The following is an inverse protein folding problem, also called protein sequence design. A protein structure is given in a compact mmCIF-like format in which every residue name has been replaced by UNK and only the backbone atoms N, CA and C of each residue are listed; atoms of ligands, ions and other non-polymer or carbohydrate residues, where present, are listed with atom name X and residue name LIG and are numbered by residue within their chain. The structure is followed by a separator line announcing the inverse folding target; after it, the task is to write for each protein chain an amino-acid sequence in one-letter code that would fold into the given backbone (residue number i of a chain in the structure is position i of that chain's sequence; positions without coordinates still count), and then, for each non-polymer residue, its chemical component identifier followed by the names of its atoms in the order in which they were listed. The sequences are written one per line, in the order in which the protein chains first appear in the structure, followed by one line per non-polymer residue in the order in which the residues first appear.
data_IF_863679600380
#
_entry.id   IF_863679600380
#
_cell.length_a   1.000
_cell.length_b   1.000
_cell.length_c   1.000
_cell.angle_alpha   90.00
_cell.angle_beta   90.00
_cell.angle_gamma   90.00
#
_symmetry.space_group_name_H-M   'P 1'
#
loop_
_entity.id
_entity.type
_entity.pdbx_description
1 polymer ?
#
# COMPACT_ATOMS: atom_id res chain seq x y z
N UNK A 1 15.11 -21.32 -20.94
CA UNK A 1 16.63 -21.08 -20.53
C UNK A 1 16.75 -19.78 -20.44
N UNK A 2 17.36 -19.20 -19.57
CA UNK A 2 17.12 -17.47 -19.55
C UNK A 2 19.00 -17.16 -19.39
N UNK A 3 18.98 -15.99 -20.20
CA UNK A 3 20.12 -15.66 -20.67
C UNK A 3 20.14 -14.60 -20.45
N UNK A 4 21.34 -13.61 -20.14
CA UNK A 4 21.80 -12.06 -20.07
C UNK A 4 22.44 -11.84 -20.77
N UNK A 5 21.94 -10.64 -21.82
CA UNK A 5 23.07 -9.69 -22.78
C UNK A 5 23.43 -8.73 -22.16
N UNK A 6 24.49 -8.11 -22.57
CA UNK A 6 25.15 -6.82 -22.48
C UNK A 6 24.59 -6.15 -23.25
N UNK A 7 24.13 -4.70 -22.79
CA UNK A 7 23.74 -3.19 -23.58
C UNK A 7 23.77 -1.75 -23.05
N UNK A 8 24.03 -0.92 -23.77
CA UNK A 8 23.66 0.19 -23.01
C UNK A 8 22.10 0.75 -23.48
N UNK A 9 21.92 1.49 -22.80
CA UNK A 9 20.28 1.76 -22.76
C UNK A 9 19.55 2.44 -24.11
N UNK A 10 20.72 3.00 -25.02
CA UNK A 10 20.17 2.67 -27.04
C UNK A 10 20.04 1.90 -26.94
N UNK A 11 20.72 0.98 -27.27
CA UNK A 11 20.32 -0.60 -27.94
C UNK A 11 19.15 -1.52 -27.53
N UNK A 12 19.58 -1.67 -25.94
CA UNK A 12 18.41 -1.89 -25.34
C UNK A 12 16.59 -1.51 -25.86
N UNK A 13 16.36 -0.55 -25.68
CA UNK A 13 15.46 0.23 -26.41
C UNK A 13 15.71 0.15 -27.75
N UNK A 14 16.19 0.16 -28.40
CA UNK A 14 16.13 -0.40 -30.25
C UNK A 14 15.74 -1.98 -30.02
N UNK A 15 16.12 -2.89 -28.82
CA UNK A 15 16.27 -4.08 -29.38
C UNK A 15 14.41 -4.32 -28.88
N UNK A 16 14.19 -4.04 -27.70
CA UNK A 16 12.56 -3.81 -27.32
C UNK A 16 12.21 -3.24 -28.48
N UNK A 17 12.18 -1.84 -28.64
CA UNK A 17 11.13 -1.67 -30.11
C UNK A 17 11.08 -2.22 -30.55
N UNK A 18 12.21 -3.19 -31.80
CA UNK A 18 12.20 -3.48 -32.84
C UNK A 18 11.61 -5.40 -32.70
N UNK A 19 11.84 -5.66 -31.80
CA UNK A 19 11.72 -6.89 -31.33
C UNK A 19 12.91 -7.81 -32.19
N UNK A 20 13.96 -7.45 -31.67
CA UNK A 20 15.61 -7.47 -32.67
C UNK A 20 16.11 -7.90 -32.00
N UNK A 21 17.27 -8.71 -31.21
CA UNK A 21 18.45 -9.13 -30.67
C UNK A 21 19.58 -9.11 -31.55
N UNK A 22 20.74 -8.35 -31.73
CA UNK A 22 22.08 -8.49 -32.29
C UNK A 22 23.29 -8.51 -31.74
N UNK A 23 24.05 -9.87 -31.94
CA UNK A 23 25.49 -9.71 -31.08
C UNK A 23 26.43 -10.05 -32.43
N UNK A 24 27.55 -8.98 -32.66
CA UNK A 24 28.59 -9.26 -33.78
C UNK A 24 29.46 -10.23 -33.18
N UNK A 25 29.56 -11.17 -34.42
CA UNK A 25 30.44 -12.16 -34.64
C UNK A 25 31.44 -12.40 -33.23
N UNK A 26 32.45 -11.46 -33.57
CA UNK A 26 33.71 -11.07 -32.29
C UNK A 26 33.05 -11.84 -30.67
N UNK A 27 32.28 -11.33 -30.62
CA UNK A 27 31.46 -11.67 -28.97
C UNK A 27 30.77 -12.64 -29.03
N UNK A 28 30.41 -13.74 -30.23
CA UNK A 28 29.59 -14.93 -29.89
C UNK A 28 30.08 -15.91 -29.09
N UNK A 29 31.53 -15.90 -28.56
CA UNK A 29 32.17 -17.01 -27.50
C UNK A 29 31.64 -16.52 -26.52
N UNK A 30 31.15 -15.40 -25.88
CA UNK A 30 30.82 -14.83 -24.80
C UNK A 30 29.28 -14.85 -25.18
N UNK A 31 28.30 -14.24 -25.52
CA UNK A 31 26.63 -14.10 -26.38
C UNK A 31 26.63 -14.91 -27.58
N UNK A 32 26.61 -16.39 -27.08
CA UNK A 32 26.34 -17.69 -28.23
C UNK A 32 24.77 -17.33 -28.47
N UNK A 33 24.27 -15.92 -29.04
CA UNK A 33 22.57 -16.44 -29.42
C UNK A 33 22.13 -17.77 -30.32
N UNK A 34 23.08 -18.53 -30.99
CA UNK A 34 22.87 -19.94 -31.72
C UNK A 34 22.39 -21.20 -30.20
N UNK A 35 22.66 -20.74 -29.40
CA UNK A 35 22.28 -21.95 -28.09
C UNK A 35 20.67 -21.68 -27.76
N UNK A 36 20.03 -20.44 -27.91
CA UNK A 36 18.39 -20.11 -28.02
C UNK A 36 17.99 -20.99 -28.58
N UNK A 37 16.66 -21.44 -27.75
CA UNK A 37 15.77 -21.78 -28.36
C UNK A 37 14.40 -21.44 -28.51
N UNK A 38 13.53 -21.19 -29.26
CA UNK A 38 11.88 -20.37 -29.20
C UNK A 38 11.46 -21.07 -27.66
N UNK A 39 11.12 -19.68 -26.83
CA UNK A 39 10.42 -19.94 -25.46
C UNK A 39 11.59 -19.35 -24.85
N UNK A 40 12.62 -19.63 -25.36
CA UNK A 40 13.72 -19.10 -24.21
C UNK A 40 13.47 -17.74 -23.57
N UNK A 41 14.08 -17.22 -22.64
CA UNK A 41 14.06 -15.27 -21.69
C UNK A 41 14.53 -15.18 -21.89
N UNK A 42 15.19 -14.08 -22.46
CA UNK A 42 16.42 -13.22 -22.82
C UNK A 42 16.21 -11.85 -21.50
N UNK A 43 17.02 -11.70 -20.55
CA UNK A 43 17.52 -10.16 -19.77
C UNK A 43 18.41 -9.52 -20.52
N UNK A 44 17.96 -8.07 -20.48
CA UNK A 44 19.45 -7.09 -20.57
C UNK A 44 20.14 -6.74 -19.20
N UNK A 45 21.18 -7.15 -19.41
CA UNK A 45 22.07 -5.87 -18.45
C UNK A 45 22.62 -4.58 -19.11
N UNK A 46 21.97 -3.41 -18.24
CA UNK A 46 22.64 -2.50 -18.95
C UNK A 46 23.65 -1.55 -18.27
N UNK A 47 24.47 -1.74 -18.87
CA UNK A 47 26.20 -1.13 -18.68
C UNK A 47 26.10 0.39 -18.01
N UNK A 48 24.85 1.30 -18.48
CA UNK A 48 25.01 2.68 -18.31
C UNK A 48 24.10 3.09 -16.82
N UNK A 49 23.62 1.88 -16.24
CA UNK A 49 22.81 2.01 -15.07
C UNK A 49 22.98 1.15 -14.23
N UNK A 50 23.97 0.11 -14.72
CA UNK A 50 24.27 -1.49 -13.71
C UNK A 50 22.36 -1.84 -13.27
N UNK A 51 21.75 -2.07 -14.29
CA UNK A 51 20.87 -2.92 -13.86
C UNK A 51 20.17 -3.61 -15.14
N UNK A 52 19.37 -4.24 -14.26
CA UNK A 52 18.98 -5.62 -15.15
C UNK A 52 17.38 -5.29 -15.40
N UNK A 53 17.08 -5.17 -17.25
CA UNK A 53 15.57 -5.72 -17.77
C UNK A 53 15.39 -6.99 -17.91
N UNK A 54 13.91 -6.73 -18.76
CA UNK A 54 13.38 -8.11 -19.40
C UNK A 54 12.30 -8.32 -18.85
N UNK A 55 11.87 -9.47 -19.28
CA UNK A 55 11.70 -10.18 -20.35
C UNK A 55 11.29 -10.51 -21.60
N UNK A 56 12.42 -10.98 -22.53
CA UNK A 56 11.72 -10.91 -23.93
C UNK A 56 11.78 -12.30 -23.98
N UNK A 57 11.00 -13.07 -24.64
CA UNK A 57 11.10 -13.93 -25.04
C UNK A 57 11.76 -14.42 -26.52
N UNK A 58 12.51 -15.44 -26.76
CA UNK A 58 12.83 -15.81 -28.15
C UNK A 58 11.75 -16.73 -29.12
N UNK A 59 11.66 -15.87 -30.05
CA UNK A 59 10.35 -16.20 -31.33
C UNK A 59 10.25 -16.66 -32.36
N UNK A 60 11.77 -16.62 -32.78
CA UNK A 60 12.55 -17.37 -34.30
C UNK A 60 14.10 -17.91 -33.33
N UNK A 61 14.60 -18.53 -34.17
CA UNK A 61 15.74 -19.10 -34.43
C UNK A 61 17.04 -17.68 -34.90
N UNK A 62 18.20 -18.72 -34.26
CA UNK A 62 19.67 -17.46 -34.52
C UNK A 62 19.81 -17.44 -36.14
N UNK A 63 19.71 -16.16 -36.62
CA UNK A 63 20.45 -16.56 -37.95
C UNK A 63 21.33 -15.36 -38.34
N UNK A 64 22.56 -15.33 -39.24
CA UNK A 64 23.72 -14.76 -39.61
C UNK A 64 23.00 -13.40 -40.27
N UNK A 65 23.44 -12.41 -40.03
CA UNK A 65 23.00 -10.84 -40.76
C UNK A 65 24.05 -10.37 -41.02
N UNK A 66 24.48 -9.90 -42.21
CA UNK A 66 25.36 -9.12 -43.27
C UNK A 66 25.57 -7.80 -43.07
N UNK A 67 26.27 -7.12 -42.43
CA UNK A 67 25.88 -5.73 -42.44
C UNK A 67 25.06 -4.75 -42.13
N UNK A 68 24.39 -5.54 -41.36
CA UNK A 68 23.13 -4.41 -40.84
C UNK A 68 23.71 -2.97 -41.01
N UNK A 69 21.99 -2.08 -41.92
CA UNK A 69 22.38 -0.45 -42.05
C UNK A 69 22.33 -0.19 -40.64
N UNK A 70 21.33 -0.37 -39.37
CA UNK A 70 21.15 0.37 -38.36
C UNK A 70 21.14 -0.93 -37.54
N UNK A 71 21.34 -0.35 -35.77
CA UNK A 71 21.16 -0.97 -34.83
C UNK A 71 20.00 -1.83 -34.58
N UNK A 72 19.37 -2.44 -33.27
CA UNK A 72 20.36 -2.90 -31.79
C UNK A 72 21.25 -3.90 -32.72
N UNK A 73 22.49 -2.94 -31.75
CA UNK A 73 23.45 -3.70 -31.48
C UNK A 73 24.26 -4.18 -30.24
N UNK A 74 23.96 -5.34 -29.49
CA UNK A 74 24.13 -5.50 -28.43
C UNK A 74 25.20 -6.29 -27.97
N UNK A 75 25.84 -6.14 -26.63
CA UNK A 75 26.84 -6.17 -26.63
C UNK A 75 27.93 -5.09 -25.68
N UNK A 76 29.73 -5.29 -25.65
CA UNK A 76 30.07 -4.39 -24.94
C UNK A 76 31.34 -3.71 -25.59
N UNK A 77 31.95 -3.10 -25.70
CA UNK A 77 33.35 -2.16 -26.47
C UNK A 77 33.00 -1.83 -28.17
N UNK A 78 33.53 -2.08 -28.98
CA UNK A 78 33.44 -1.39 -30.23
C UNK A 78 32.74 -2.69 -30.93
N UNK A 79 31.19 -2.54 -30.99
CA UNK A 79 29.96 -3.09 -31.38
C UNK A 79 29.93 -2.52 -32.29
N UNK A 80 29.54 -1.19 -32.89
CA UNK A 80 29.06 -1.31 -34.09
C UNK A 80 30.21 -1.20 -35.65
N UNK A 81 29.98 -1.24 -36.78
CA UNK A 81 30.65 -1.50 -37.76
C UNK A 81 31.54 -2.93 -37.82
N UNK A 82 30.88 -3.97 -37.74
CA UNK A 82 30.93 -5.17 -38.03
C UNK A 82 30.32 -6.05 -39.20
N UNK A 83 30.93 -6.91 -39.70
CA UNK A 83 30.40 -7.35 -41.36
C UNK A 83 29.11 -8.32 -40.91
N UNK A 84 29.80 -8.91 -39.88
CA UNK A 84 28.50 -10.14 -39.78
C UNK A 84 28.02 -10.10 -38.08
N UNK A 85 26.88 -10.10 -37.70
CA UNK A 85 26.07 -10.04 -36.61
C UNK A 85 24.96 -11.35 -36.62
N UNK A 86 24.94 -12.19 -35.24
CA UNK A 86 24.13 -12.94 -35.18
C UNK A 86 23.11 -12.19 -34.94
N UNK A 87 21.88 -12.74 -35.52
CA UNK A 87 20.37 -12.27 -34.59
C UNK A 87 19.09 -13.08 -34.74
N UNK A 88 18.45 -12.66 -33.13
CA UNK A 88 17.03 -12.95 -33.23
C UNK A 88 16.20 -12.38 -33.14
N UNK A 89 14.80 -12.59 -33.43
CA UNK A 89 13.87 -12.42 -33.10
C UNK A 89 13.16 -12.63 -31.68
N UNK A 90 12.55 -11.72 -30.73
CA UNK A 90 11.95 -11.74 -30.10
C UNK A 90 10.87 -11.12 -29.67
N UNK A 91 10.22 -11.30 -28.91
CA UNK A 91 9.01 -10.96 -27.86
C UNK A 91 8.80 -10.07 -27.07
N UNK A 92 8.43 -8.63 -27.11
CA UNK A 92 9.00 -7.35 -25.71
C UNK A 92 7.58 -7.26 -25.45
N UNK A 93 6.53 -7.73 -25.55
CA UNK A 93 4.88 -8.04 -25.22
C UNK A 93 5.15 -7.62 -23.20
N UNK A 94 5.95 -8.87 -22.83
CA UNK A 94 6.13 -8.78 -21.61
C UNK A 94 7.37 -7.97 -20.69
N UNK A 95 8.04 -7.00 -21.49
CA UNK A 95 9.47 -6.61 -21.21
C UNK A 95 8.85 -5.49 -20.01
N UNK A 96 9.40 -5.88 -19.19
CA UNK A 96 9.43 -5.49 -17.95
C UNK A 96 10.93 -3.99 -18.21
N UNK A 97 10.22 -2.50 -18.08
CA UNK A 97 10.45 -1.03 -18.53
C UNK A 97 11.32 -0.63 -17.15
N UNK A 98 11.42 -0.99 -15.67
CA UNK A 98 12.04 -0.69 -14.86
C UNK A 98 13.03 -1.57 -14.43
N UNK A 99 14.16 -1.24 -14.51
CA UNK A 99 15.56 -1.89 -14.29
C UNK A 99 15.75 -2.38 -12.82
N UNK A 100 16.34 -3.50 -12.15
CA UNK A 100 16.85 -4.45 -11.15
C UNK A 100 17.98 -4.08 -11.02
N UNK A 101 18.52 -3.10 -10.21
CA UNK A 101 19.93 -3.06 -9.75
C UNK A 101 20.93 -4.25 -9.36
N UNK A 102 21.79 -4.25 -10.15
CA UNK A 102 22.32 -5.98 -10.02
C UNK A 102 23.60 -5.61 -8.66
N UNK A 103 23.21 -4.53 -7.59
CA UNK A 103 23.94 -4.81 -6.28
C UNK A 103 23.19 -5.25 -5.50
N UNK A 104 21.60 -5.95 -5.43
CA UNK A 104 21.05 -6.47 -4.88
C UNK A 104 20.58 -8.14 -5.40
N UNK A 105 21.53 -8.50 -6.45
CA UNK A 105 22.10 -9.62 -6.70
C UNK A 105 23.18 -9.57 -6.44
N UNK A 106 23.85 -10.34 -4.90
CA UNK A 106 25.09 -10.17 -5.11
C UNK A 106 26.12 -11.82 -5.27
N UNK A 107 25.00 -12.55 -6.29
CA UNK A 107 25.39 -14.28 -6.64
C UNK A 107 25.16 -13.92 -8.18
N UNK A 108 24.66 -12.63 -8.84
CA UNK A 108 24.84 -12.52 -10.05
C UNK A 108 26.50 -12.00 -10.56
N UNK A 109 26.88 -13.12 -11.04
CA UNK A 109 28.41 -12.96 -12.25
C UNK A 109 28.11 -11.82 -13.22
N UNK A 110 27.99 -11.00 -13.63
CA UNK A 110 27.38 -10.31 -14.51
C UNK A 110 27.79 -10.94 -15.63
N UNK A 111 29.22 -11.59 -15.46
CA UNK A 111 29.84 -11.90 -17.41
C UNK A 111 29.42 -13.02 -17.30
N UNK A 112 28.27 -13.53 -16.88
CA UNK A 112 28.05 -15.22 -17.33
C UNK A 112 26.82 -14.90 -18.27
N UNK A 113 26.74 -15.61 -19.44
CA UNK A 113 25.69 -15.32 -20.72
C UNK A 113 24.52 -16.12 -20.12
N UNK A 114 24.64 -16.97 -19.31
CA UNK A 114 23.33 -17.92 -19.25
C UNK A 114 23.31 -17.72 -17.93
N UNK A 115 22.12 -17.13 -17.13
CA UNK A 115 22.55 -17.70 -15.38
C UNK A 115 21.46 -19.41 -15.57
N UNK A 116 22.93 -20.07 -14.63
CA UNK A 116 22.96 -21.47 -14.56
C UNK A 116 22.47 -21.71 -12.89
N UNK A 117 22.22 -20.99 -12.66
CA UNK A 117 21.50 -21.00 -11.46
C UNK A 117 19.71 -20.99 -11.07
N UNK A 118 18.92 -21.68 -10.93
CA UNK A 118 17.39 -22.02 -11.50
C UNK A 118 16.44 -21.21 -10.26
N UNK A 119 17.28 -20.83 -8.84
CA UNK A 119 17.35 -19.92 -8.21
C UNK A 119 17.32 -18.65 -8.48
N UNK A 120 18.18 -18.19 -8.57
CA UNK A 120 19.26 -17.09 -9.35
C UNK A 120 17.85 -16.80 -10.03
N UNK A 121 17.60 -17.61 -11.35
CA UNK A 121 16.88 -16.92 -12.45
C UNK A 121 15.19 -16.64 -11.69
N UNK A 122 14.80 -17.29 -10.54
CA UNK A 122 13.52 -17.57 -10.11
C UNK A 122 13.50 -16.40 -9.41
N UNK A 123 14.51 -15.92 -9.10
CA UNK A 123 14.62 -14.12 -7.99
C UNK A 123 14.80 -13.16 -8.70
N UNK A 124 15.28 -13.21 -9.84
CA UNK A 124 15.74 -12.19 -10.68
C UNK A 124 13.86 -12.10 -11.61
N UNK A 125 13.31 -13.06 -11.89
CA UNK A 125 12.18 -13.31 -12.37
C UNK A 125 10.58 -12.78 -11.45
N UNK A 126 11.03 -13.04 -10.44
CA UNK A 126 10.02 -12.39 -8.72
C UNK A 126 9.92 -11.13 -8.24
N UNK A 127 11.51 -10.43 -8.50
CA UNK A 127 12.13 -9.36 -8.42
C UNK A 127 11.54 -8.40 -9.91
N UNK A 128 11.67 -8.74 -10.69
CA UNK A 128 11.67 -7.84 -12.03
C UNK A 128 9.69 -7.68 -12.57
N UNK A 129 9.35 -8.80 -12.06
CA UNK A 129 7.70 -9.28 -11.91
C UNK A 129 7.08 -7.88 -11.00
N UNK A 130 7.82 -7.93 -9.42
CA UNK A 130 7.22 -7.15 -8.74
C UNK A 130 7.82 -5.68 -9.34
N UNK A 131 8.61 -5.01 -9.46
CA UNK A 131 9.08 -3.62 -9.88
C UNK A 131 8.33 -3.31 -10.95
N UNK A 132 7.99 -3.91 -11.97
CA UNK A 132 7.17 -3.58 -12.86
C UNK A 132 5.58 -3.89 -13.49
N UNK A 133 5.37 -4.84 -12.29
CA UNK A 133 3.85 -5.12 -12.00
C UNK A 133 3.28 -3.41 -11.64
N UNK A 134 2.61 -3.30 -12.80
CA UNK A 134 1.76 -2.08 -13.13
C UNK A 134 0.15 -2.42 -11.96
N UNK A 135 0.40 -1.97 -11.31
CA UNK A 135 -0.94 -1.23 -9.85
C UNK A 135 -1.36 -2.70 -9.36
N UNK A 136 -0.43 -3.82 -9.01
CA UNK A 136 -1.26 -5.28 -8.52
C UNK A 136 -1.08 -4.82 -6.87
N UNK A 137 -2.07 -5.05 -6.14
CA UNK A 137 -2.25 -4.77 -4.98
C UNK A 137 -1.11 -5.93 -4.23
N UNK A 138 -0.30 -5.41 -3.22
CA UNK A 138 0.67 -6.21 -2.90
C UNK A 138 0.16 -6.03 -1.29
N UNK A 139 0.59 -7.67 -0.58
CA UNK A 139 0.03 -7.30 0.67
C UNK A 139 0.87 -7.69 1.14
N UNK A 140 1.66 -6.82 2.20
CA UNK A 140 2.56 -7.18 3.13
C UNK A 140 1.90 -8.20 4.55
N UNK A 141 2.62 -9.18 4.81
CA UNK A 141 2.37 -9.34 6.07
C UNK A 141 3.15 -9.78 6.65
N UNK A 142 2.86 -9.13 8.30
CA UNK A 142 4.39 -8.98 8.66
C UNK A 142 4.05 -9.97 10.14
N UNK A 143 4.56 -10.61 10.98
CA UNK A 143 4.41 -11.28 11.72
C UNK A 143 5.63 -11.00 13.04
N UNK A 144 5.68 -11.09 13.90
CA UNK A 144 6.82 -10.96 15.31
C UNK A 144 6.52 -12.24 15.92
N UNK A 145 8.02 -13.00 15.73
CA UNK A 145 7.94 -14.05 16.84
C UNK A 145 9.34 -13.58 17.75
N UNK A 146 8.82 -14.06 18.84
CA UNK A 146 9.62 -13.49 19.83
C UNK A 146 11.21 -13.40 19.70
N UNK A 147 12.18 -13.60 18.64
CA UNK A 147 13.31 -12.86 18.60
C UNK A 147 13.41 -12.52 17.22
N UNK A 148 12.41 -12.53 16.20
CA UNK A 148 12.76 -12.26 14.56
C UNK A 148 11.34 -11.89 14.04
N UNK A 149 11.80 -10.91 13.48
CA UNK A 149 10.26 -10.75 12.19
C UNK A 149 9.89 -11.37 10.88
N UNK A 150 9.12 -12.15 10.71
CA UNK A 150 8.85 -12.39 8.95
C UNK A 150 8.07 -11.87 8.27
N UNK A 151 8.63 -10.99 7.54
CA UNK A 151 7.76 -10.02 6.76
C UNK A 151 7.58 -10.96 5.32
N UNK A 152 6.47 -11.46 5.05
CA UNK A 152 6.10 -11.63 3.86
C UNK A 152 5.25 -10.78 2.35
N UNK A 153 5.58 -10.82 1.38
CA UNK A 153 5.02 -10.06 0.38
C UNK A 153 4.25 -11.17 -0.69
N UNK A 154 2.76 -11.12 -0.33
CA UNK A 154 1.74 -11.78 -1.25
C UNK A 154 1.10 -11.18 -2.64
N UNK A 155 0.95 -11.53 -3.75
CA UNK A 155 0.21 -11.31 -4.28
C UNK A 155 -1.29 -10.97 -4.02
N UNK A 156 -1.92 -10.09 -3.81
CA UNK A 156 -3.19 -10.16 -3.83
C UNK A 156 -4.13 -11.17 -4.32
N UNK A 157 -3.86 -11.41 -5.86
CA UNK A 157 -4.91 -12.22 -6.48
C UNK A 157 -4.66 -13.59 -6.41
N UNK A 158 -3.52 -13.78 -6.66
CA UNK A 158 -3.18 -15.40 -5.96
C UNK A 158 -2.02 -15.58 -4.56
N UNK A 159 -2.63 -15.48 -3.26
CA UNK A 159 -1.91 -15.54 -2.03
C UNK A 159 -0.59 -15.74 -1.82
N UNK A 160 0.08 -16.41 -3.23
CA UNK A 160 1.58 -17.23 -3.09
C UNK A 160 2.64 -16.21 -2.38
N UNK A 161 3.39 -16.80 -1.88
CA UNK A 161 4.66 -15.77 -1.18
C UNK A 161 5.34 -15.73 -2.13
N UNK A 162 5.82 -14.66 -2.48
CA UNK A 162 6.49 -13.83 -3.50
C UNK A 162 7.74 -13.38 -2.74
N UNK A 163 7.89 -12.79 -1.78
CA UNK A 163 9.15 -12.96 -0.65
C UNK A 163 8.88 -13.30 0.49
N UNK A 164 9.52 -14.07 1.30
CA UNK A 164 9.58 -14.43 2.77
C UNK A 164 10.95 -13.74 2.96
N UNK A 165 10.89 -12.97 4.36
CA UNK A 165 11.78 -12.57 4.35
C UNK A 165 12.21 -12.89 6.10
N UNK A 166 12.82 -13.30 6.90
CA UNK A 166 13.15 -13.39 8.00
C UNK A 166 14.73 -12.84 8.60
N UNK A 167 14.08 -11.71 9.72
CA UNK A 167 15.67 -11.10 9.98
C UNK A 167 15.02 -10.87 11.87
N UNK A 168 16.29 -10.75 12.81
CA UNK A 168 16.36 -10.33 13.88
C UNK A 168 15.99 -8.91 14.40
N UNK A 169 15.04 -8.63 15.68
CA UNK A 169 14.81 -7.79 15.35
C UNK A 169 15.44 -7.12 17.22
N UNK A 170 15.64 -5.81 16.15
CA UNK A 170 16.46 -5.14 17.99
C UNK A 170 15.23 -5.09 19.35
N UNK A 171 15.44 -5.96 20.46
CA UNK A 171 14.69 -6.14 21.35
C UNK A 171 14.32 -4.79 22.06
N UNK A 172 14.84 -3.65 21.84
CA UNK A 172 14.51 -2.40 21.73
C UNK A 172 13.32 -1.46 21.19
N UNK A 173 13.34 -2.36 19.43
CA UNK A 173 12.59 -2.14 18.86
C UNK A 173 10.78 -1.11 19.33
N UNK A 174 10.02 -2.07 19.87
CA UNK A 174 8.90 -1.78 20.20
C UNK A 174 8.83 -0.75 21.22
N UNK A 175 9.54 -0.84 22.47
CA UNK A 175 10.01 -0.26 23.41
C UNK A 175 10.24 1.78 22.84
N UNK A 176 11.07 1.93 21.55
CA UNK A 176 11.43 2.61 21.24
C UNK A 176 9.99 3.52 20.48
N UNK A 177 9.34 2.55 19.48
CA UNK A 177 8.87 3.14 18.71
C UNK A 177 7.47 3.51 19.76
N UNK A 178 7.01 2.66 20.77
CA UNK A 178 6.10 3.19 22.22
C UNK A 178 6.82 4.27 22.80
N UNK A 179 7.69 4.80 22.68
CA UNK A 179 8.35 5.88 23.50
C UNK A 179 8.15 7.39 22.38
N UNK A 180 8.49 6.98 21.38
CA UNK A 180 8.10 8.34 20.14
C UNK A 180 6.68 8.32 20.13
N UNK A 181 5.74 7.66 19.91
CA UNK A 181 4.36 7.96 19.98
C UNK A 181 3.83 8.38 21.06
N UNK A 182 4.18 8.36 22.04
CA UNK A 182 3.77 9.06 23.31
C UNK A 182 4.36 10.61 22.95
N UNK A 183 5.25 10.73 22.25
CA UNK A 183 6.19 11.94 22.10
C UNK A 183 5.05 12.41 21.39
N UNK A 184 4.80 11.90 19.92
CA UNK A 184 3.95 12.49 18.95
C UNK A 184 3.24 12.55 19.03
N UNK A 185 1.72 11.99 20.54
CA UNK A 185 0.40 12.25 20.51
C UNK A 185 0.35 13.12 21.46
N UNK A 186 1.43 14.11 22.45
CA UNK A 186 2.04 15.18 22.90
C UNK A 186 2.06 16.39 21.47
N UNK A 187 2.51 16.09 20.71
CA UNK A 187 2.60 17.15 19.69
C UNK A 187 0.88 17.45 19.09
N UNK A 188 0.51 16.22 18.74
CA UNK A 188 -0.73 16.08 18.56
C UNK A 188 -2.00 17.16 19.51
N UNK A 189 -1.51 17.01 21.03
CA UNK A 189 -2.71 17.66 21.86
C UNK A 189 -2.23 19.37 21.76
N UNK A 190 -0.75 19.24 21.49
CA UNK A 190 -0.35 20.84 21.26
C UNK A 190 -0.57 21.68 20.12
N UNK A 191 -1.35 20.71 19.13
CA UNK A 191 -0.97 21.26 17.83
C UNK A 191 0.01 21.77 16.84
N UNK A 192 1.17 21.18 17.69
CA UNK A 192 2.54 21.48 16.90
C UNK A 192 2.96 20.77 15.10
N UNK A 193 2.38 21.49 14.24
CA UNK A 193 2.36 20.41 13.24
C UNK A 193 4.06 20.47 12.93
N UNK A 194 4.73 21.09 12.81
CA UNK A 194 6.45 20.64 12.21
C UNK A 194 6.35 19.98 13.14
N UNK A 195 6.52 19.86 14.66
CA UNK A 195 7.36 18.97 15.69
C UNK A 195 6.10 17.52 15.13
N UNK A 196 4.90 17.52 14.79
CA UNK A 196 4.24 16.09 14.53
C UNK A 196 5.05 16.00 13.41
N UNK A 197 5.13 16.62 12.28
CA UNK A 197 5.72 15.88 10.95
C UNK A 197 7.47 15.24 11.63
N UNK A 198 7.88 15.93 12.06
CA UNK A 198 9.45 15.35 12.32
C UNK A 198 8.87 14.53 13.23
N UNK A 199 8.67 14.07 14.26
CA UNK A 199 8.37 12.94 15.25
C UNK A 199 7.73 11.71 14.29
N UNK A 200 7.01 12.30 13.37
CA UNK A 200 6.65 10.95 11.87
C UNK A 200 8.05 10.80 11.50
N UNK A 201 8.54 11.24 11.05
CA UNK A 201 9.75 11.11 10.24
C UNK A 201 11.02 10.29 11.08
N UNK A 202 10.95 10.56 12.15
CA UNK A 202 11.76 9.71 12.91
C UNK A 202 11.13 8.38 12.85
N UNK A 203 10.31 8.48 13.61
CA UNK A 203 9.43 6.68 13.93
C UNK A 203 9.52 6.51 12.35
N UNK A 204 9.25 7.23 11.50
CA UNK A 204 8.87 6.30 10.23
C UNK A 204 10.65 5.70 9.59
N UNK A 205 11.64 6.45 10.08
CA UNK A 205 13.03 6.14 9.24
C UNK A 205 13.07 4.70 10.11
N UNK A 206 12.85 4.76 11.47
CA UNK A 206 12.92 3.53 12.27
C UNK A 206 12.79 2.19 11.81
N UNK A 207 10.83 2.24 11.44
CA UNK A 207 10.16 1.78 10.76
C UNK A 207 10.65 1.09 9.25
N UNK A 208 11.30 1.68 8.83
CA UNK A 208 11.62 1.89 7.49
C UNK A 208 12.94 0.69 7.24
N UNK A 209 14.38 1.42 8.33
CA UNK A 209 15.41 0.39 8.72
C UNK A 209 14.81 -0.73 9.59
N UNK A 210 13.99 -0.84 10.06
CA UNK A 210 14.07 -2.50 10.92
C UNK A 210 12.92 -3.28 10.27
N UNK A 211 11.92 -2.75 9.68
CA UNK A 211 10.82 -3.58 8.60
C UNK A 211 11.09 -3.94 6.97
N UNK A 212 11.29 -2.57 6.44
CA UNK A 212 11.47 -2.45 4.97
C UNK A 212 12.94 -2.66 4.10
N UNK A 213 13.77 -1.90 4.82
CA UNK A 213 15.55 -2.16 4.33
C UNK A 213 16.01 -3.54 4.15
N UNK A 214 15.11 -4.53 5.15
CA UNK A 214 15.63 -6.25 4.74
C UNK A 214 14.81 -6.68 3.94
N UNK A 215 14.04 -6.06 3.68
CA UNK A 215 13.10 -6.74 2.25
C UNK A 215 13.18 -5.89 0.88
N UNK A 216 14.58 -5.34 0.94
CA UNK A 216 15.02 -4.71 -0.71
C UNK A 216 13.93 -4.35 -1.37
N UNK A 217 12.90 -3.28 -0.48
CA UNK A 217 11.70 -3.18 -1.27
C UNK A 217 11.58 -1.16 -1.47
N UNK A 218 12.77 -0.78 -1.90
CA UNK A 218 12.89 0.83 -1.56
C UNK A 218 12.21 1.37 -3.31
N UNK A 219 12.22 0.28 -3.88
CA UNK A 219 11.14 0.67 -5.81
C UNK A 219 9.90 1.31 -4.84
N UNK A 220 9.41 0.50 -4.16
CA UNK A 220 7.83 0.90 -3.44
C UNK A 220 7.62 2.37 -3.00
N UNK A 221 8.91 2.87 -2.72
CA UNK A 221 9.13 4.89 -1.68
C UNK A 221 9.52 5.28 -3.37
N UNK A 222 10.36 5.01 -4.09
CA UNK A 222 10.40 5.53 -5.29
C UNK A 222 9.44 5.36 -6.55
N UNK A 223 8.97 4.21 -7.01
CA UNK A 223 7.94 4.59 -8.25
C UNK A 223 6.20 4.48 -7.91
N UNK A 224 6.02 4.35 -6.14
CA UNK A 224 4.52 4.54 -6.34
C UNK A 224 3.54 3.81 -7.10
N UNK A 225 2.41 4.21 -6.67
CA UNK A 225 1.12 3.65 -7.49
C UNK A 225 0.95 2.37 -6.86
N UNK A 226 1.35 1.67 -5.60
CA UNK A 226 0.84 0.23 -5.28
C UNK A 226 -0.08 0.73 -4.24
N UNK A 227 -1.35 -0.53 -4.08
CA UNK A 227 -1.77 -0.80 -3.17
C UNK A 227 -1.14 -1.63 -2.07
N UNK A 228 -0.84 -1.27 -1.05
CA UNK A 228 0.07 -2.25 0.21
C UNK A 228 -1.20 -1.86 1.23
N UNK A 229 -1.15 -3.23 1.35
CA UNK A 229 -1.59 -3.75 2.28
C UNK A 229 -1.38 -4.33 3.85
N UNK A 230 -0.97 -4.00 4.70
CA UNK A 230 -0.56 -4.63 6.09
C UNK A 230 -1.71 -5.76 6.48
N UNK A 231 -1.00 -7.37 7.16
CA UNK A 231 -2.25 -7.87 7.71
C UNK A 231 -1.06 -7.93 9.17
N UNK A 232 -1.39 -7.20 10.28
CA UNK A 232 -0.58 -7.18 11.57
C UNK A 232 -1.42 -8.29 12.07
N UNK A 233 -0.35 -9.00 13.21
CA UNK A 233 -0.63 -9.58 14.40
C UNK A 233 -1.08 -9.23 15.87
N UNK A 234 -1.24 -9.34 16.82
CA UNK A 234 -1.07 -8.85 18.00
C UNK A 234 -0.25 -7.92 18.40
N UNK A 235 0.82 -7.52 18.29
CA UNK A 235 1.76 -6.95 18.44
C UNK A 235 2.35 -5.51 17.38
N UNK A 236 1.69 -6.29 16.22
CA UNK A 236 2.01 -5.06 15.51
C UNK A 236 0.95 -4.39 15.08
N UNK A 237 -0.33 -4.66 15.28
CA UNK A 237 -1.03 -3.97 15.40
C UNK A 237 -1.47 -2.15 15.50
N UNK A 238 -0.41 -2.06 16.39
CA UNK A 238 -0.29 -0.36 17.46
C UNK A 238 0.91 0.40 16.51
N UNK A 239 1.43 -0.44 15.50
CA UNK A 239 2.91 0.21 15.12
C UNK A 239 1.86 1.17 13.32
N UNK A 240 2.56 1.99 13.19
CA UNK A 240 2.39 3.02 12.38
C UNK A 240 2.81 2.68 10.97
N UNK A 241 2.62 1.84 10.64
CA UNK A 241 3.34 1.32 9.66
C UNK A 241 3.05 2.22 8.36
N UNK A 242 2.02 2.97 8.23
CA UNK A 242 1.60 3.80 7.41
C UNK A 242 2.99 5.01 7.49
N UNK A 243 3.28 5.71 8.25
CA UNK A 243 4.41 6.93 8.61
C UNK A 243 5.90 6.29 7.95
N UNK A 244 5.98 5.23 7.67
CA UNK A 244 7.31 4.17 7.15
C UNK A 244 8.00 5.49 6.29
N UNK A 245 9.27 6.14 6.77
CA UNK A 245 9.83 7.01 6.07
C UNK A 245 10.58 7.10 5.16
N UNK A 246 11.22 6.90 3.95
CA UNK A 246 12.14 6.78 3.03
C UNK A 246 12.68 7.79 1.85
N UNK A 247 13.61 7.91 1.64
CA UNK A 247 14.05 8.61 0.26
C UNK A 247 13.13 9.73 0.14
N UNK A 248 13.00 10.76 1.36
CA UNK A 248 12.29 12.10 1.57
C UNK A 248 10.59 11.89 1.26
N UNK A 249 10.22 10.81 1.76
CA UNK A 249 8.95 10.69 1.36
C UNK A 249 8.41 9.48 2.38
N UNK A 250 7.12 10.07 2.61
CA UNK A 250 6.30 8.68 3.54
C UNK A 250 5.83 7.80 2.27
N UNK A 251 5.50 6.89 3.11
CA UNK A 251 4.96 5.29 2.72
C UNK A 251 3.40 5.90 1.70
N UNK A 252 2.48 6.66 2.30
CA UNK A 252 1.25 6.86 1.88
C UNK A 252 1.78 7.84 0.62
N UNK A 253 3.05 8.64 1.24
CA UNK A 253 2.80 9.96 -0.15
C UNK A 253 2.45 9.39 -1.49
N UNK A 254 2.84 8.20 -2.12
CA UNK A 254 3.00 7.92 -2.97
C UNK A 254 2.47 6.46 -3.44
N UNK A 255 1.83 5.97 -2.47
CA UNK A 255 0.89 4.36 -2.51
C UNK A 255 -0.53 4.48 -1.68
N UNK A 256 -0.97 3.16 -1.78
CA UNK A 256 -2.52 3.32 -1.48
C UNK A 256 -2.27 2.26 0.01
N UNK A 257 -2.67 2.67 1.39
CA UNK A 257 -1.99 2.22 2.31
C UNK A 257 -3.50 2.05 2.97
N UNK A 258 -3.66 0.65 3.51
CA UNK A 258 -4.59 0.24 4.41
C UNK A 258 -4.34 -1.07 5.17
N UNK A 259 -4.87 -1.47 6.25
CA UNK A 259 -4.70 -2.63 7.01
C UNK A 259 -5.89 -3.35 6.81
N UNK A 260 -5.52 -4.51 6.30
CA UNK A 260 -6.66 -6.06 6.28
C UNK A 260 -6.68 -7.22 7.74
N UNK A 261 -7.76 -7.00 7.60
CA UNK A 261 -7.88 -8.67 8.33
C UNK A 261 -7.38 -9.48 7.53
N UNK A 262 -7.07 -11.44 8.24
CA UNK A 262 -6.89 -12.46 7.65
C UNK A 262 -7.25 -13.22 6.71
N UNK A 263 -8.69 -12.58 6.75
CA UNK A 263 -9.82 -13.14 5.56
C UNK A 263 -10.61 -12.51 4.56
N UNK A 264 -10.12 -11.36 4.14
CA UNK A 264 -10.64 -9.86 3.64
C UNK A 264 -10.01 -9.25 2.08
N UNK A 265 -9.89 -10.52 1.31
CA UNK A 265 -9.39 -9.95 -0.12
C UNK A 265 -10.23 -10.38 -1.30
N UNK A 266 -10.63 -9.20 -1.90
CA UNK A 266 -11.18 -9.24 -3.48
C UNK A 266 -12.42 -9.60 -3.58
N UNK A 267 -13.06 -10.31 -3.11
CA UNK A 267 -14.71 -10.66 -3.06
C UNK A 267 -15.52 -9.62 -3.54
N UNK A 268 -15.82 -8.43 -3.43
CA UNK A 268 -16.31 -7.54 -3.70
C UNK A 268 -15.83 -6.28 -4.02
N UNK A 269 -16.46 -5.47 -5.47
CA UNK A 269 -15.41 -4.46 -5.92
C UNK A 269 -16.37 -3.12 -6.03
N UNK A 270 -17.87 -3.15 -5.58
CA UNK A 270 -18.75 -2.45 -5.83
C UNK A 270 -19.64 -2.60 -4.44
N UNK A 271 -19.73 -0.82 -3.95
CA UNK A 271 -20.64 -1.48 -3.01
C UNK A 271 -22.31 -0.53 -3.21
N UNK A 272 -23.34 -0.61 -3.15
CA UNK A 272 -24.22 0.31 -3.29
C UNK A 272 -24.73 0.46 -1.59
N UNK A 273 -24.32 2.26 -1.37
CA UNK A 273 -24.51 2.72 -0.32
C UNK A 273 -26.10 3.75 -0.33
N UNK A 274 -27.34 3.56 0.25
CA UNK A 274 -28.58 3.53 -0.25
C UNK A 274 -28.70 4.93 1.01
N UNK A 275 -28.35 4.02 2.19
CA UNK A 275 -28.48 4.37 3.40
C UNK A 275 -27.61 4.93 4.07
N UNK A 276 -27.57 6.53 5.02
CA UNK A 276 -26.65 6.68 6.09
C UNK A 276 -26.90 7.04 7.49
N UNK A 277 -26.65 6.41 8.13
CA UNK A 277 -26.85 6.70 9.56
C UNK A 277 -25.70 7.62 10.22
N UNK A 278 -25.90 8.61 10.42
CA UNK A 278 -25.06 10.15 11.72
C UNK A 278 -25.49 9.80 12.88
N UNK A 279 -24.46 9.19 13.54
CA UNK A 279 -24.43 9.80 14.96
C UNK A 279 -23.75 10.30 15.49
N UNK A 280 -24.19 11.91 15.86
CA UNK A 280 -23.05 12.76 16.11
C UNK A 280 -23.28 13.77 17.43
N UNK A 281 -22.43 13.95 18.32
CA UNK A 281 -22.88 14.52 20.10
C UNK A 281 -23.99 13.92 20.76
N UNK A 282 -24.13 12.51 21.39
CA UNK A 282 -25.36 12.19 21.44
C UNK A 282 -25.70 12.41 22.89
N UNK A 283 -24.02 13.06 23.29
CA UNK A 283 -24.24 13.53 24.59
C UNK A 283 -24.18 14.90 24.91
N UNK A 284 -24.66 15.72 23.52
CA UNK A 284 -24.79 17.25 24.02
C UNK A 284 -23.95 18.09 24.47
N UNK A 285 -22.71 17.54 24.54
CA UNK A 285 -21.33 18.34 24.94
C UNK A 285 -20.16 18.46 24.08
N UNK A 286 -20.20 18.48 22.79
CA UNK A 286 -19.50 18.27 21.53
C UNK A 286 -19.95 19.28 20.53
N UNK A 287 -19.67 20.72 20.64
CA UNK A 287 -20.59 21.44 19.55
C UNK A 287 -19.68 21.31 17.97
N UNK A 288 -17.97 20.25 18.14
CA UNK A 288 -18.10 20.01 16.76
C UNK A 288 -18.15 18.93 15.82
N UNK A 289 -18.65 17.84 16.87
CA UNK A 289 -19.10 16.42 16.41
C UNK A 289 -20.24 16.78 15.64
N UNK A 290 -21.37 17.60 16.89
CA UNK A 290 -22.59 18.12 16.35
C UNK A 290 -22.35 18.68 14.70
N UNK A 291 -21.46 20.04 14.39
CA UNK A 291 -21.38 20.74 13.52
C UNK A 291 -20.72 19.83 12.31
N UNK A 292 -20.15 18.75 12.49
CA UNK A 292 -19.98 17.73 11.79
C UNK A 292 -20.55 16.73 11.31
N UNK A 293 -21.80 16.40 12.01
CA UNK A 293 -22.95 15.47 11.78
C UNK A 293 -23.92 16.08 11.03
N UNK A 294 -24.41 17.27 10.92
CA UNK A 294 -24.96 18.52 10.34
C UNK A 294 -24.57 18.51 9.30
N UNK A 295 -23.35 19.24 9.05
CA UNK A 295 -22.68 19.49 7.66
C UNK A 295 -22.83 17.68 6.65
N UNK A 296 -22.43 17.36 7.46
CA UNK A 296 -22.75 15.66 6.80
C UNK A 296 -24.14 15.34 6.78
N UNK A 297 -25.03 15.33 7.11
CA UNK A 297 -26.58 15.13 6.97
C UNK A 297 -27.29 16.23 5.82
N UNK A 298 -26.48 17.31 5.63
CA UNK A 298 -26.65 18.38 4.87
C UNK A 298 -25.88 17.70 3.63
N UNK A 299 -25.12 17.71 3.44
CA UNK A 299 -24.43 17.09 2.08
C UNK A 299 -25.21 15.89 1.66
N UNK A 300 -25.44 15.28 2.54
CA UNK A 300 -26.04 13.59 1.90
C UNK A 300 -27.46 14.02 1.27
N UNK A 301 -28.34 14.75 2.03
CA UNK A 301 -29.36 15.14 1.60
C UNK A 301 -30.05 15.81 -0.11
N UNK A 302 -28.85 16.48 0.38
CA UNK A 302 -28.22 17.08 -1.26
C UNK A 302 -27.85 16.24 -2.15
N UNK A 303 -27.43 15.28 -1.80
CA UNK A 303 -26.88 13.80 -2.96
C UNK A 303 -27.63 13.08 -2.72
N UNK A 304 -28.80 13.40 -2.96
CA UNK A 304 -29.69 12.45 -2.82
C UNK A 304 -29.86 11.31 -1.71
N UNK A 305 -29.15 10.97 -1.03
CA UNK A 305 -28.68 9.79 -0.26
C UNK A 305 -29.64 9.87 1.32
N UNK A 306 -30.22 8.66 1.15
CA UNK A 306 -31.33 8.55 2.14
C UNK A 306 -30.22 8.58 3.39
N UNK A 307 -30.33 9.39 4.17
CA UNK A 307 -29.62 9.93 5.59
C UNK A 307 -30.57 9.77 7.18
N UNK A 308 -30.23 9.27 7.97
CA UNK A 308 -30.71 9.74 9.55
C UNK A 308 -29.78 10.27 10.23
N UNK A 309 -30.22 11.53 11.43
CA UNK A 309 -29.19 12.07 11.84
C UNK A 309 -29.56 11.99 13.30
N UNK A 310 -29.19 11.63 14.29
CA UNK A 310 -28.67 11.16 15.38
C UNK A 310 -27.97 12.32 16.30
N UNK A 311 -28.80 13.04 16.87
CA UNK A 311 -27.89 13.79 18.09
C UNK A 311 -28.72 14.53 19.43
N UNK A 312 -29.06 12.94 19.94
CA UNK A 312 -29.64 12.72 21.21
C UNK A 312 -29.16 11.46 21.33
N UNK A 313 -29.28 11.23 23.10
CA UNK A 313 -29.07 9.80 23.80
C UNK A 313 -29.65 9.06 23.03
N UNK A 314 -29.07 8.20 22.72
CA UNK A 314 -29.22 6.67 22.40
C UNK A 314 -29.47 5.44 23.26
N UNK A 315 -30.07 4.35 23.58
CA UNK A 315 -30.03 3.33 24.06
C UNK A 315 -29.08 2.61 22.94
N UNK A 316 -28.28 1.41 23.65
CA UNK A 316 -27.77 0.55 23.56
C UNK A 316 -28.84 -0.60 22.72
N UNK A 317 -29.91 -0.70 23.32
CA UNK A 317 -30.34 -1.73 22.33
C UNK A 317 -31.49 -0.94 21.16
N UNK A 318 -31.96 0.82 21.13
CA UNK A 318 -32.38 1.02 20.04
C UNK A 318 -31.48 1.02 18.94
N UNK A 319 -29.88 1.52 19.34
CA UNK A 319 -28.89 1.60 18.52
C UNK A 319 -28.77 -0.10 17.72
N UNK A 320 -28.65 -1.10 18.45
CA UNK A 320 -28.55 -1.87 18.03
C UNK A 320 -29.76 -2.58 16.61
N UNK A 321 -30.91 -1.97 17.25
CA UNK A 321 -31.88 -2.58 16.06
C UNK A 321 -31.89 -1.42 15.01
N UNK A 322 -31.40 -0.33 14.88
CA UNK A 322 -31.87 0.65 14.35
C UNK A 322 -30.47 0.29 13.50
N UNK A 323 -29.23 -0.30 13.44
CA UNK A 323 -27.62 -0.44 12.62
C UNK A 323 -28.02 -1.05 11.77
N UNK A 324 -28.38 -2.27 11.87
CA UNK A 324 -28.72 -2.99 10.57
C UNK A 324 -29.59 -3.04 9.05
N UNK A 325 -30.35 -1.55 9.58
CA UNK A 325 -30.77 -0.76 8.50
C UNK A 325 -30.25 0.02 7.47
N UNK A 326 -28.84 0.24 7.86
CA UNK A 326 -28.18 1.39 7.41
C UNK A 326 -26.78 0.26 6.47
N UNK A 327 -26.13 1.00 5.31
CA UNK A 327 -25.18 0.43 4.75
C UNK A 327 -23.95 1.13 5.22
N UNK A 328 -24.27 2.72 5.70
CA UNK A 328 -22.97 3.48 6.04
C UNK A 328 -23.18 3.69 7.38
N UNK A 329 -22.23 4.05 8.28
CA UNK A 329 -21.98 4.55 9.85
C UNK A 329 -20.97 5.55 10.00
N UNK A 330 -21.49 6.83 10.46
CA UNK A 330 -20.69 7.59 10.28
C UNK A 330 -21.06 7.88 11.70
N UNK A 331 -19.99 8.11 12.72
CA UNK A 331 -20.34 8.45 14.20
C UNK A 331 -19.17 9.28 14.58
N UNK A 332 -19.39 10.57 14.85
CA UNK A 332 -18.51 11.29 15.14
C UNK A 332 -18.68 11.81 16.91
N UNK A 333 -18.06 12.36 17.79
CA UNK A 333 -18.06 12.09 19.33
C UNK A 333 -17.09 11.75 20.16
N UNK A 334 -17.06 11.41 21.73
CA UNK A 334 -16.47 10.60 22.80
C UNK A 334 -16.12 9.22 22.31
N UNK A 335 -14.97 8.96 22.60
CA UNK A 335 -14.72 7.33 22.98
C UNK A 335 -14.48 7.49 23.91
N UNK A 336 -14.61 6.09 25.11
CA UNK A 336 -13.99 6.06 26.30
C UNK A 336 -12.69 6.81 26.90
N UNK A 337 -13.14 7.86 28.18
CA UNK A 337 -11.73 8.58 28.22
C UNK A 337 -11.17 7.62 29.68
N UNK A 338 -12.18 6.85 30.39
CA UNK A 338 -11.99 6.20 31.77
C UNK A 338 -11.41 4.98 31.60
N UNK A 339 -11.35 4.13 30.62
CA UNK A 339 -10.59 2.82 30.99
C UNK A 339 -8.70 3.00 30.61
N UNK A 340 -8.60 2.73 32.04
CA UNK A 340 -7.06 2.85 31.82
C UNK A 340 -6.00 1.71 31.87
N UNK A 341 -7.36 0.41 31.18
CA UNK A 341 -6.83 -0.48 30.26
C UNK A 341 -6.23 0.09 28.65
N UNK A 342 -5.27 0.24 28.46
CA UNK A 342 -4.07 0.63 27.18
C UNK A 342 -4.85 -0.65 25.90
N UNK A 343 -5.86 -0.31 25.24
CA UNK A 343 -6.91 -0.37 24.05
C UNK A 343 -7.47 -1.86 23.79
N UNK A 344 -8.08 -2.83 25.43
CA UNK A 344 -9.02 -3.50 25.39
C UNK A 344 -10.01 -3.59 25.12
N UNK A 345 -10.52 -2.23 24.83
CA UNK A 345 -12.05 -2.06 24.67
C UNK A 345 -12.35 -1.26 24.13
N UNK A 346 -12.94 -0.97 22.75
CA UNK A 346 -13.67 0.24 22.09
C UNK A 346 -15.21 0.80 22.30
N UNK A 347 -15.40 1.79 22.91
CA UNK A 347 -16.63 1.93 23.33
C UNK A 347 -17.03 3.65 23.05
N UNK A 348 -17.67 3.79 22.48
CA UNK A 348 -18.50 5.47 22.32
C UNK A 348 -19.65 6.04 22.90
N UNK A 349 -19.48 7.17 23.43
CA UNK A 349 -20.94 7.60 24.52
C UNK A 349 -22.13 7.65 23.61
N UNK A 350 -23.29 7.17 24.07
CA UNK A 350 -24.36 7.75 23.29
C UNK A 350 -25.21 8.27 24.16
N UNK A 351 -24.62 8.80 25.00
CA UNK A 351 -25.34 10.41 25.91
C UNK A 351 -26.26 9.62 26.91
N UNK A 352 -25.94 8.03 26.92
CA UNK A 352 -26.65 7.31 28.19
C UNK A 352 -25.77 6.49 29.04
N UNK A 353 -24.91 6.06 27.90
CA UNK A 353 -23.98 4.88 28.00
C UNK A 353 -22.54 5.06 27.16
N UNK A 354 -21.83 4.05 27.74
CA UNK A 354 -20.56 3.89 27.36
C UNK A 354 -21.04 2.21 26.27
N UNK A 355 -21.40 2.85 24.89
CA UNK A 355 -21.73 1.63 24.11
C UNK A 355 -19.99 0.72 23.73
N UNK A 356 -20.22 -0.20 24.44
CA UNK A 356 -19.30 -1.05 23.65
C UNK A 356 -19.35 -1.61 21.86
N UNK A 357 -18.48 -1.54 21.06
CA UNK A 357 -18.49 -2.15 19.80
C UNK A 357 -18.12 -3.75 19.68
N UNK A 358 -17.74 -4.28 20.73
CA UNK A 358 -18.42 -5.81 20.91
C UNK A 358 -19.43 -6.02 20.18
N UNK A 359 -20.43 -5.48 21.01
CA UNK A 359 -21.44 -5.69 21.02
C UNK A 359 -22.38 -5.54 19.69
N UNK A 360 -21.53 -4.99 18.49
CA UNK A 360 -21.68 -5.03 17.38
C UNK A 360 -21.30 -6.43 16.41
N UNK A 361 -20.82 -7.13 17.12
CA UNK A 361 -20.45 -8.72 16.74
C UNK A 361 -21.42 -9.77 16.02
N UNK A 362 -22.37 -9.31 17.45
CA UNK A 362 -23.38 -9.98 17.32
C UNK A 362 -24.57 -9.84 16.81
N UNK A 363 -24.76 -9.27 16.14
CA UNK A 363 -25.21 -7.95 15.16
C UNK A 363 -25.87 -9.12 13.57
N UNK A 364 -26.45 -9.46 13.06
CA UNK A 364 -26.93 -10.27 12.44
C UNK A 364 -26.32 -9.89 10.68
N UNK A 365 -26.45 -8.01 10.29
CA UNK A 365 -26.47 -7.62 9.43
C UNK A 365 -25.51 -6.25 9.93
N UNK A 366 -24.86 -6.41 9.55
CA UNK A 366 -23.64 -4.69 9.90
C UNK A 366 -23.74 -3.95 8.49
N UNK A 367 -23.79 -2.42 8.83
CA UNK A 367 -23.01 -1.79 7.57
C UNK A 367 -21.72 -1.96 7.32
N UNK A 368 -21.23 -1.79 5.95
CA UNK A 368 -20.71 -2.22 4.50
C UNK A 368 -19.39 -1.38 5.33
N UNK A 369 -19.88 -0.02 5.37
CA UNK A 369 -18.71 1.07 6.08
C UNK A 369 -18.99 1.43 7.13
N UNK A 370 -17.84 1.63 8.17
CA UNK A 370 -17.61 2.22 9.08
C UNK A 370 -17.00 3.47 9.18
N UNK A 371 -17.13 5.02 9.70
CA UNK A 371 -16.15 5.68 10.26
C UNK A 371 -16.21 6.55 11.78
N UNK A 372 -15.44 6.01 12.30
CA UNK A 372 -15.66 6.47 13.89
C UNK A 372 -14.37 7.58 13.89
N UNK A 373 -14.69 8.94 14.04
CA UNK A 373 -14.43 10.13 14.48
C UNK A 373 -14.09 10.44 15.60
N UNK A 374 -13.14 9.47 16.66
CA UNK A 374 -13.70 9.76 18.02
C UNK A 374 -12.14 8.89 18.27
N UNK A 375 -11.71 9.64 19.63
CA UNK A 375 -10.60 9.28 20.35
C UNK A 375 -10.43 8.20 20.86
N UNK A 376 -9.55 7.23 21.29
CA UNK A 376 -9.60 6.04 21.73
C UNK A 376 -9.86 5.03 20.94
N UNK A 377 -9.95 5.06 19.72
CA UNK A 377 -10.39 4.00 19.63
C UNK A 377 -9.18 3.08 18.95
N UNK A 378 -9.55 1.36 18.92
CA UNK A 378 -8.41 0.18 18.58
C UNK A 378 -8.59 0.10 17.49
N UNK A 379 -7.28 -0.14 16.80
CA UNK A 379 -7.36 -0.83 15.57
C UNK A 379 -7.74 -2.76 15.40
N UNK A 380 -7.32 -3.44 17.02
CA UNK A 380 -8.00 -4.47 16.97
C UNK A 380 -9.49 -4.68 16.90
N UNK A 381 -10.09 -3.48 17.31
CA UNK A 381 -11.46 -3.80 17.37
C UNK A 381 -12.26 -3.47 15.85
N UNK A 382 -11.42 -2.31 15.22
CA UNK A 382 -12.16 -2.24 14.06
C UNK A 382 -11.57 -3.09 12.97
N UNK A 383 -10.24 -4.27 13.42
CA UNK A 383 -9.79 -5.76 12.55
C UNK A 383 -11.10 -6.93 13.02
N UNK A 384 -11.82 -6.81 14.55
CA UNK A 384 -12.43 -8.10 14.62
C UNK A 384 -14.16 -7.08 13.78
N UNK A 385 -14.36 -6.07 13.72
CA UNK A 385 -15.66 -5.43 12.95
C UNK A 385 -15.54 -6.36 11.35
N UNK A 386 -14.05 -6.07 10.90
CA UNK A 386 -14.12 -7.07 10.04
C UNK A 386 -14.02 -8.13 9.57
N UNK A 387 -13.93 -9.28 10.93
CA UNK A 387 -14.33 -10.51 10.81
C UNK A 387 -16.12 -10.83 10.31
N UNK A 388 -16.76 -9.67 10.52
CA UNK A 388 -18.25 -9.75 9.65
C UNK A 388 -18.19 -9.87 8.62
N UNK A 389 -18.68 -10.32 7.66
CA UNK A 389 -18.66 -10.87 6.38
C UNK A 389 -19.54 -9.63 5.74
N UNK A 390 -20.44 -8.89 6.14
CA UNK A 390 -20.76 -7.32 5.76
C UNK A 390 -20.60 -6.20 5.73
N UNK A 391 -18.97 -6.14 7.02
CA UNK A 391 -18.48 -5.01 7.09
C UNK A 391 -17.04 -5.36 6.14
N UNK A 392 -17.20 -4.02 5.24
CA UNK A 392 -15.75 -4.16 4.31
C UNK A 392 -14.90 -3.02 4.77
N UNK A 393 -15.16 -2.14 5.39
CA UNK A 393 -13.87 -1.23 5.51
C UNK A 393 -14.36 -0.57 6.59
N UNK A 394 -13.42 -0.35 7.63
CA UNK A 394 -13.57 0.50 8.70
C UNK A 394 -12.67 2.00 8.69
N UNK A 395 -13.32 3.13 9.16
CA UNK A 395 -12.57 4.10 9.24
C UNK A 395 -11.86 4.30 10.81
N UNK A 396 -11.38 4.59 11.34
CA UNK A 396 -10.73 5.21 12.29
C UNK A 396 -9.36 5.80 12.65
N UNK A 397 -9.71 6.62 14.11
CA UNK A 397 -8.26 7.71 14.65
C UNK A 397 -7.74 6.51 15.32
N UNK A 398 -6.22 6.75 14.74
CA UNK A 398 -5.34 5.87 16.13
C UNK A 398 -4.82 6.24 17.17
N UNK A 399 -4.96 7.91 17.07
CA UNK A 399 -4.15 8.95 17.76
C UNK A 399 -5.23 9.71 18.48
N UNK A 400 -5.40 10.23 19.88
CA UNK A 400 -6.08 11.18 20.48
C UNK A 400 -6.15 12.53 19.84
N UNK A 401 -7.00 13.30 19.70
CA UNK A 401 -6.65 14.80 18.90
C UNK A 401 -7.57 15.38 19.60
N UNK A 402 -7.51 17.01 19.82
CA UNK A 402 -8.37 18.04 20.24
C UNK A 402 -9.59 18.09 19.30
N UNK A 403 -10.80 18.63 19.42
CA UNK A 403 -11.67 18.57 17.98
C UNK A 403 -11.39 19.75 17.41
N UNK A 404 -11.53 19.51 16.32
CA UNK A 404 -11.05 20.35 15.09
C UNK A 404 -12.60 20.95 14.42
N UNK A 405 -12.60 21.98 14.03
CA UNK A 405 -13.29 22.69 13.11
C UNK A 405 -13.18 22.61 11.68
N UNK A 406 -12.35 22.00 11.28
CA UNK A 406 -12.05 21.65 9.76
C UNK A 406 -12.43 20.02 9.57
N UNK A 407 -14.10 20.42 9.33
CA UNK A 407 -14.66 19.12 8.35
C UNK A 407 -14.23 18.84 7.41
N UNK A 408 -13.54 19.80 6.56
CA UNK A 408 -13.69 19.76 4.76
C UNK A 408 -12.93 18.88 4.38
N UNK A 409 -12.00 18.30 4.95
CA UNK A 409 -11.39 17.03 4.61
C UNK A 409 -12.37 16.17 4.37
N UNK A 410 -13.68 15.62 5.69
CA UNK A 410 -14.59 14.60 5.60
C UNK A 410 -15.40 14.54 4.82
N UNK A 411 -15.97 15.82 4.16
CA UNK A 411 -17.19 16.34 3.62
C UNK A 411 -16.01 15.87 2.15
N UNK A 412 -15.12 16.03 1.81
CA UNK A 412 -14.39 15.75 0.57
C UNK A 412 -14.10 14.23 0.34
N UNK A 413 -13.74 13.52 1.28
CA UNK A 413 -13.67 12.09 1.68
C UNK A 413 -14.86 11.82 0.70
N UNK A 414 -16.09 11.94 1.39
CA UNK A 414 -17.56 11.11 0.89
C UNK A 414 -18.13 11.96 -0.43
N UNK A 415 -17.50 12.96 -1.27
CA UNK A 415 -17.33 13.25 -2.28
C UNK A 415 -16.76 12.88 -3.58
N UNK A 416 -15.57 12.24 -3.01
CA UNK A 416 -14.66 11.14 -3.55
C UNK A 416 -15.25 9.85 -3.90
N UNK A 417 -15.72 9.84 -2.57
CA UNK A 417 -16.40 8.20 -2.42
C UNK A 417 -17.40 7.97 -3.24
N UNK A 418 -18.43 8.62 -3.58
CA UNK A 418 -19.52 8.29 -4.02
C UNK A 418 -19.35 8.90 -5.63
N UNK A 419 -18.33 9.40 -5.89
CA UNK A 419 -18.09 9.30 -7.62
C UNK A 419 -17.67 8.13 -7.99
N UNK A 420 -17.42 7.03 -7.40
CA UNK A 420 -16.81 5.56 -7.16
C UNK A 420 -15.44 5.40 -7.68
N UNK A 421 -15.04 6.45 -6.84
CA UNK A 421 -13.02 6.13 -6.81
C UNK A 421 -13.17 4.96 -5.35
N UNK A 422 -11.84 4.40 -5.52
CA UNK A 422 -11.57 3.13 -4.80
C UNK A 422 -11.63 3.81 -3.24
N UNK A 423 -11.44 3.21 -2.30
CA UNK A 423 -11.87 4.18 -1.26
C UNK A 423 -10.40 4.32 -0.40
N UNK A 424 -9.19 3.24 -0.44
CA UNK A 424 -8.14 3.37 -0.43
C UNK A 424 -7.29 4.65 -1.43
N UNK A 425 -7.81 5.09 -2.36
CA UNK A 425 -7.08 6.29 -3.56
C UNK A 425 -8.03 7.55 -2.51
N UNK A 426 -9.38 7.52 -2.35
CA UNK A 426 -9.71 8.82 -2.17
C UNK A 426 -9.29 9.16 -0.39
N UNK A 427 -8.96 7.85 0.54
CA UNK A 427 -8.46 8.33 1.56
C UNK A 427 -6.85 8.85 1.40
N UNK A 428 -6.35 8.26 0.51
CA UNK A 428 -4.87 8.97 0.77
C UNK A 428 -4.73 10.48 0.08
N UNK A 429 -5.58 10.64 -0.95
CA UNK A 429 -5.64 12.12 -1.32
C UNK A 429 -6.00 13.10 -0.36
N UNK A 430 -6.36 12.32 0.85
CA UNK A 430 -6.93 13.08 1.56
C UNK A 430 -5.40 13.34 2.44
N UNK A 431 -4.66 12.26 2.92
CA UNK A 431 -3.68 12.15 3.54
C UNK A 431 -2.15 13.57 2.85
N UNK A 432 -2.57 12.80 1.67
CA UNK A 432 -1.43 14.08 0.59
C UNK A 432 -1.97 15.48 0.64
N UNK A 433 -3.37 15.78 0.50
CA UNK A 433 -3.83 17.06 0.41
C UNK A 433 -2.99 17.93 2.05
N UNK A 434 -3.63 17.07 2.89
CA UNK A 434 -3.20 17.70 4.57
C UNK A 434 -1.79 17.73 4.42
N UNK A 435 -0.75 17.06 3.98
CA UNK A 435 0.62 16.99 4.04
C UNK A 435 1.37 18.08 2.96
N UNK A 436 0.38 18.70 1.47
CA UNK A 436 1.03 19.58 1.02
C UNK A 436 0.56 20.99 1.54
N UNK A 437 -0.86 21.24 1.93
CA UNK A 437 -1.33 22.74 2.20
C UNK A 437 -0.11 23.19 2.82
N UNK A 438 0.59 23.87 2.99
CA UNK A 438 1.45 24.75 3.63
C UNK A 438 0.89 25.50 3.86
N UNK A 439 -0.69 26.18 3.91
CA UNK A 439 -1.18 27.66 4.18
C UNK A 439 -2.24 27.46 5.11
N UNK A 440 -3.05 26.08 5.24
CA UNK A 440 -3.59 25.26 6.41
C UNK A 440 -3.29 23.69 6.38
N UNK A 441 -2.09 23.67 7.37
CA UNK A 441 -1.41 22.56 7.70
C UNK A 441 -2.81 21.90 8.87
N UNK A 442 -2.91 20.70 8.73
CA UNK A 442 -4.21 20.03 8.61
C UNK A 442 -3.69 18.33 8.95
N UNK A 443 -3.22 18.02 10.08
CA UNK A 443 -2.42 16.33 9.98
C UNK A 443 -3.92 15.63 10.55
N UNK A 444 -5.09 16.03 10.41
CA UNK A 444 -6.78 15.37 10.76
C UNK A 444 -7.17 14.27 10.20
N UNK A 445 -6.46 14.41 8.53
CA UNK A 445 -6.32 12.90 7.99
C UNK A 445 -5.34 12.04 8.18
N UNK A 446 -3.97 12.45 8.35
CA UNK A 446 -3.51 11.60 8.64
C UNK A 446 -3.14 10.72 9.69
N UNK A 447 -4.04 11.17 11.05
CA UNK A 447 -4.87 10.50 12.08
C UNK A 447 -5.65 9.42 11.97
N UNK A 448 -6.27 9.07 11.05
CA UNK A 448 -6.70 8.11 10.33
C UNK A 448 -6.26 6.92 10.47
N UNK A 449 -7.00 6.04 10.57
CA UNK A 449 -6.02 4.34 10.36
C UNK A 449 -6.99 4.12 8.85
N UNK A 450 -7.04 3.30 7.95
CA UNK A 450 -7.91 2.52 7.08
C UNK A 450 -7.72 0.93 6.97
N UNK A 451 -8.95 0.32 7.67
CA UNK A 451 -8.88 -0.56 7.51
C UNK A 451 -9.92 -1.31 6.74
N UNK A 452 -9.27 -2.38 5.78
CA UNK A 452 -10.31 -3.23 5.15
C UNK A 452 -9.94 -2.66 3.33
N UNK A 453 -11.12 -3.44 2.70
CA UNK A 453 -10.16 -3.73 1.55
C UNK A 453 -10.22 -1.90 0.64
N UNK A 454 -9.49 -1.88 0.43
CA UNK A 454 -8.67 -0.44 -0.33
C UNK A 454 -9.22 -0.23 -1.90
N UNK A 455 -9.71 -1.33 -1.72
CA UNK A 455 -10.19 -1.40 -4.17
C UNK A 455 -11.66 -1.29 -4.10
N UNK A 456 -12.78 -1.32 -3.18
CA UNK A 456 -13.84 -1.12 -3.15
C UNK A 456 -14.16 0.14 -3.43
N UNK A 457 -14.90 0.38 -4.30
CA UNK A 457 -15.73 1.73 -4.53
C UNK A 457 -17.00 1.79 -3.98
N UNK A 458 -17.98 2.49 -3.60
CA UNK A 458 -18.69 3.01 -2.80
C UNK A 458 -19.60 3.93 -3.87
N UNK A 459 -20.58 3.57 -4.74
CA UNK A 459 -21.40 4.46 -5.42
C UNK A 459 -22.99 4.66 -4.68
N UNK A 460 -23.34 5.79 -4.52
CA UNK A 460 -25.20 6.05 -4.58
C UNK A 460 -25.81 5.54 -5.77
#
# INVERSE_FOLDING_TARGET
MTCLIYTNTENMLKSVTSGIVRIPKNLIERFDLRKLKIGDKLLFYNYDDKSIYGFLKVTDGCYKEKNPKSGPYNGYGKIDNHYYYYTILVDSSDFFNIGLDVKKLPDLEPKKFFINSPNLENTISKILNLINMKRIPLVIEIRFLEDHIVASILNSVDPVVIVEKIYDLDKMFFDLVKEKSVDLQRSINIMDYDDFFLKCREIGKYLYEMIFNPLELDYIFQSGGYSISFIPDEITMNLPLEFTYCCESFLFEKNYINILGKNKVGLQKEVVIRRVLIIADPGRDYKYSYEEGKRLFEYFLVSGVECDFISRPISDLELIDIIENYQLVHFTGHGDTTSTDEGEHTSFYTGESLFQLERLISIKKLPNLFFFNMCNSSIKWGLELLKNKDVYNVILSRWNFLDFHDFDFIIRFYELLFKGIEIGKVFNEQKIKSLKDSRNKNFLPILFSHLGDASIRYVF
#
